data_IF_581540578489
#
_entry.id   IF_581540578489
#
_cell.length_a   1.000
_cell.length_b   1.000
_cell.length_c   1.000
_cell.angle_alpha   90.00
_cell.angle_beta   90.00
_cell.angle_gamma   90.00
#
_symmetry.space_group_name_H-M   'P 1'
#
loop_
_entity.id
_entity.type
_entity.pdbx_description
1 polymer ?
#
# COMPACT_ATOMS: atom_id res chain seq x y z
N UNK A 1 -1.53 3.57 17.80
CA UNK A 1 -2.44 3.98 17.44
C UNK A 1 -3.64 4.52 17.40
N UNK A 2 -4.13 5.56 17.15
CA UNK A 2 -5.65 6.63 17.83
C UNK A 2 -6.77 5.70 17.43
N UNK A 3 -7.45 5.80 18.20
CA UNK A 3 -8.93 4.90 17.77
C UNK A 3 -9.94 5.22 16.79
N UNK A 4 -9.41 6.67 16.15
CA UNK A 4 -9.86 6.73 14.70
C UNK A 4 -9.16 6.54 13.62
N UNK A 5 -7.87 6.53 13.94
CA UNK A 5 -6.85 6.29 12.50
C UNK A 5 -7.55 4.64 12.67
N UNK A 6 -7.50 3.71 13.68
CA UNK A 6 -8.12 2.48 13.72
C UNK A 6 -9.45 2.34 12.53
N UNK A 7 -9.69 3.29 12.48
CA UNK A 7 -11.31 3.24 11.92
C UNK A 7 -11.22 3.34 10.27
N UNK A 8 -10.35 4.09 10.37
CA UNK A 8 -9.98 5.07 8.71
C UNK A 8 -9.03 3.65 8.58
N UNK A 9 -7.78 2.90 9.00
CA UNK A 9 -7.03 1.97 8.48
C UNK A 9 -8.50 0.68 8.06
N UNK A 10 -9.35 0.50 9.01
CA UNK A 10 -10.15 -0.82 8.65
C UNK A 10 -11.12 -0.58 7.53
N UNK A 11 -11.53 0.87 7.29
CA UNK A 11 -12.47 1.17 6.17
C UNK A 11 -11.48 1.25 5.01
N UNK A 12 -10.14 1.68 5.04
CA UNK A 12 -9.68 2.03 3.18
C UNK A 12 -8.95 0.50 3.09
N UNK A 13 -8.74 -0.28 4.30
CA UNK A 13 -8.36 -2.16 3.89
C UNK A 13 -9.70 -2.25 2.96
N UNK A 14 -10.57 -2.13 3.13
CA UNK A 14 -11.70 -2.85 2.67
C UNK A 14 -11.87 -2.23 0.52
N UNK A 15 -11.74 -0.62 0.91
CA UNK A 15 -11.65 -0.43 -0.30
C UNK A 15 -10.36 -0.96 -0.81
N UNK A 16 -9.39 -0.90 -0.69
CA UNK A 16 -8.07 -1.75 -1.69
C UNK A 16 -8.50 -3.14 -1.54
N UNK A 17 -9.46 -4.01 -1.07
CA UNK A 17 -9.50 -5.01 -1.22
C UNK A 17 -10.42 -5.23 -2.37
N UNK A 18 -11.09 -4.23 -2.14
CA UNK A 18 -12.57 -4.19 -3.61
C UNK A 18 -11.59 -3.29 -5.24
N UNK A 19 -10.25 -3.42 -4.73
CA UNK A 19 -9.66 -2.49 -6.12
C UNK A 19 -10.68 -0.65 -6.29
N UNK A 20 -11.11 -0.43 -4.91
CA UNK A 20 -11.69 0.66 -5.50
C UNK A 20 -10.77 1.93 -4.23
N UNK A 21 -9.98 1.65 -4.34
CA UNK A 21 -9.50 2.88 -3.54
C UNK A 21 -8.04 3.29 -4.77
N UNK A 22 -7.99 4.75 -4.26
CA UNK A 22 -6.94 5.94 -5.02
C UNK A 22 -5.90 6.68 -4.20
N UNK A 23 -5.30 7.32 -4.61
CA UNK A 23 -4.84 7.64 -3.87
C UNK A 23 -4.42 9.43 -4.30
N UNK A 24 -4.54 10.60 -4.04
CA UNK A 24 -4.48 11.87 -4.26
C UNK A 24 -2.90 12.44 -3.33
N UNK A 25 -1.60 12.41 -4.40
CA UNK A 25 -0.56 12.70 -3.88
C UNK A 25 -0.03 14.29 -4.50
N UNK A 26 -0.37 15.26 -3.12
CA UNK A 26 0.50 16.82 -3.06
C UNK A 26 1.87 16.61 -2.46
N UNK A 27 2.35 17.99 -3.07
CA UNK A 27 3.74 18.02 -2.78
C UNK A 27 4.62 18.01 -1.66
N UNK A 28 3.48 17.68 -0.57
CA UNK A 28 4.18 17.08 0.85
C UNK A 28 4.82 15.94 0.90
N UNK A 29 4.18 14.94 0.19
CA UNK A 29 4.70 13.89 0.25
C UNK A 29 5.83 13.85 -0.49
N UNK A 30 6.51 14.68 -1.18
CA UNK A 30 7.61 14.28 -1.69
C UNK A 30 8.63 15.44 -1.05
N UNK A 31 8.24 16.15 -0.20
CA UNK A 31 8.80 16.93 0.54
C UNK A 31 9.92 16.18 1.48
N UNK A 32 9.83 15.02 1.91
CA UNK A 32 10.76 14.32 2.77
C UNK A 32 12.03 13.05 1.46
N UNK A 33 11.57 13.73 0.41
CA UNK A 33 12.61 13.23 -0.80
C UNK A 33 13.78 13.82 -1.18
N UNK A 34 13.21 15.23 -0.59
CA UNK A 34 14.33 16.56 -1.08
C UNK A 34 13.95 17.14 -2.16
N UNK A 35 12.32 17.37 -2.27
CA UNK A 35 11.81 18.23 -3.24
C UNK A 35 11.17 19.12 -2.48
N UNK A 36 11.12 20.00 -2.94
CA UNK A 36 10.14 21.27 -2.59
C UNK A 36 8.75 21.83 -2.65
N UNK A 37 8.07 22.53 -2.16
CA UNK A 37 6.86 22.72 -2.33
C UNK A 37 7.08 24.00 -3.10
N UNK A 38 5.64 24.31 -3.36
CA UNK A 38 5.52 25.47 -4.47
C UNK A 38 5.29 26.95 -3.89
N UNK A 39 5.64 27.01 -2.63
CA UNK A 39 6.27 28.40 -1.73
C UNK A 39 7.57 28.26 -1.80
N UNK A 40 8.63 27.33 -2.04
CA UNK A 40 9.87 27.26 -2.19
C UNK A 40 10.24 27.90 -3.07
N UNK A 41 9.79 27.01 -4.73
CA UNK A 41 9.95 26.88 -5.77
C UNK A 41 10.17 28.67 -6.63
N UNK A 42 8.99 28.98 -5.59
CA UNK A 42 8.81 30.65 -6.69
C UNK A 42 10.16 31.67 -5.35
N UNK A 43 10.27 31.22 -4.69
CA UNK A 43 11.07 31.84 -3.56
C UNK A 43 12.14 32.64 -4.29
N UNK A 44 13.05 32.19 -5.93
CA UNK A 44 13.55 33.39 -6.25
C UNK A 44 12.96 34.00 -6.92
N UNK A 45 11.62 33.75 -7.61
CA UNK A 45 10.82 34.45 -8.42
C UNK A 45 10.31 35.84 -7.74
N UNK A 46 9.98 35.50 -6.23
CA UNK A 46 9.80 36.60 -5.21
C UNK A 46 10.65 37.50 -5.49
N UNK A 47 12.12 37.08 -5.10
CA UNK A 47 13.39 37.67 -4.40
C UNK A 47 13.55 38.80 -6.07
N UNK A 48 13.24 37.89 -7.26
CA UNK A 48 13.56 38.82 -8.61
C UNK A 48 12.47 39.81 -8.24
N UNK A 49 11.06 40.08 -8.48
CA UNK A 49 10.64 40.64 -8.20
C UNK A 49 10.28 41.84 -7.18
N UNK A 50 11.28 41.44 -5.91
CA UNK A 50 11.45 42.45 -5.44
C UNK A 50 10.50 42.48 -3.88
N UNK A 51 9.79 41.44 -4.22
CA UNK A 51 8.75 40.94 -3.41
C UNK A 51 8.73 39.87 -1.87
N UNK A 52 8.04 39.67 -0.99
CA UNK A 52 8.82 38.70 0.50
C UNK A 52 7.83 38.08 0.11
N UNK A 53 8.28 36.24 -0.31
CA UNK A 53 7.64 35.05 -0.13
C UNK A 53 6.66 34.87 1.04
N UNK A 54 7.14 35.28 2.05
CA UNK A 54 6.65 35.26 3.97
C UNK A 54 5.06 35.62 3.21
N UNK A 55 4.95 36.95 2.74
CA UNK A 55 3.80 38.08 2.61
C UNK A 55 3.32 37.28 1.83
N UNK A 56 3.89 36.82 0.40
CA UNK A 56 2.78 36.39 -0.44
C UNK A 56 1.64 34.96 -0.37
N UNK A 57 0.03 35.29 -0.56
CA UNK A 57 -0.94 34.45 -0.07
C UNK A 57 -1.14 33.68 -1.54
N UNK A 58 -1.01 34.76 -2.47
CA UNK A 58 -1.79 34.05 -3.58
C UNK A 58 -0.46 34.07 -5.15
N UNK A 59 0.25 32.97 -4.61
CA UNK A 59 1.45 32.27 -5.36
C UNK A 59 1.37 32.11 -6.57
N UNK A 60 -0.17 31.92 -7.57
CA UNK A 60 -0.38 31.55 -8.58
C UNK A 60 -0.42 33.10 -9.33
N UNK A 61 -0.57 34.25 -8.77
CA UNK A 61 -1.10 35.89 -9.49
C UNK A 61 0.86 36.20 -9.59
N UNK A 62 1.60 35.37 -8.41
CA UNK A 62 2.97 36.16 -8.59
C UNK A 62 3.73 35.19 -9.34
N UNK A 63 3.87 34.15 -9.78
CA UNK A 63 3.99 33.43 -10.97
C UNK A 63 3.52 34.20 -12.71
N UNK A 64 2.32 34.33 -11.96
CA UNK A 64 1.69 35.58 -13.57
C UNK A 64 2.81 36.93 -13.55
N UNK A 65 2.59 37.80 -12.17
CA UNK A 65 3.89 38.80 -12.26
C UNK A 65 5.11 38.90 -13.38
N UNK A 66 5.69 37.69 -12.77
CA UNK A 66 6.95 37.28 -13.61
C UNK A 66 7.31 37.28 -14.98
N UNK A 67 6.06 36.75 -15.77
CA UNK A 67 6.26 36.07 -16.85
C UNK A 67 5.59 37.75 -17.15
N UNK A 68 4.71 38.29 -16.39
CA UNK A 68 4.08 39.29 -17.22
C UNK A 68 5.49 40.69 -17.60
N UNK A 69 6.58 40.55 -16.28
CA UNK A 69 7.35 41.51 -16.41
C UNK A 69 8.26 40.87 -17.51
N UNK A 70 8.88 39.66 -17.84
CA UNK A 70 9.91 38.93 -18.51
C UNK A 70 9.48 38.79 -19.32
N UNK A 71 8.04 39.13 -19.70
CA UNK A 71 7.16 38.55 -21.53
C UNK A 71 7.28 36.86 -21.43
N UNK A 72 8.11 36.32 -21.05
CA UNK A 72 8.36 35.14 -21.26
C UNK A 72 8.37 34.17 -20.12
N UNK A 73 8.03 32.89 -20.30
CA UNK A 73 7.86 31.74 -19.17
C UNK A 73 8.70 30.38 -19.16
N UNK A 74 10.30 30.83 -19.71
CA UNK A 74 11.16 30.08 -20.09
C UNK A 74 11.97 29.96 -18.75
N UNK A 75 11.87 31.21 -17.99
CA UNK A 75 12.63 30.74 -16.43
C UNK A 75 11.64 30.10 -15.97
N UNK A 76 10.25 29.84 -15.41
CA UNK A 76 9.70 28.94 -15.00
C UNK A 76 9.67 27.89 -15.43
N UNK A 77 10.08 27.17 -16.34
CA UNK A 77 10.07 26.17 -16.68
C UNK A 77 11.39 25.84 -16.64
N UNK A 78 12.52 26.11 -16.66
CA UNK A 78 13.88 25.65 -16.44
C UNK A 78 14.20 25.91 -14.69
N UNK A 79 13.29 26.69 -14.59
CA UNK A 79 13.68 26.05 -12.68
C UNK A 79 12.71 25.09 -12.01
N UNK A 80 11.70 24.65 -12.75
CA UNK A 80 11.08 23.43 -12.60
C UNK A 80 12.08 22.27 -13.06
N UNK A 81 12.40 22.17 -14.00
CA UNK A 81 13.42 21.29 -14.85
C UNK A 81 14.55 21.57 -13.72
N UNK A 82 15.46 22.54 -13.37
CA UNK A 82 15.94 22.42 -12.29
C UNK A 82 16.17 21.70 -11.06
N UNK A 83 14.94 22.13 -10.14
CA UNK A 83 14.42 21.42 -9.64
C UNK A 83 13.99 20.35 -9.14
N UNK A 84 13.67 19.77 -10.36
CA UNK A 84 13.07 18.60 -10.19
C UNK A 84 13.91 17.24 -11.20
N UNK A 85 14.77 17.79 -12.03
CA UNK A 85 15.44 16.90 -12.36
C UNK A 85 16.61 16.24 -11.86
N UNK A 86 17.28 16.61 -10.71
CA UNK A 86 17.99 15.92 -9.40
C UNK A 86 17.21 14.34 -8.77
N UNK A 87 17.68 13.59 -8.82
CA UNK A 87 17.39 12.02 -8.61
C UNK A 87 17.02 12.22 -7.05
N UNK A 88 15.74 12.58 -6.80
CA UNK A 88 15.23 11.91 -5.21
C UNK A 88 15.21 10.72 -4.81
N UNK A 89 15.88 10.39 -3.65
CA UNK A 89 15.26 9.04 -3.41
C UNK A 89 14.26 8.91 -2.79
N UNK A 90 13.60 8.15 -3.61
CA UNK A 90 11.26 7.73 -2.95
C UNK A 90 11.27 7.83 -1.11
N UNK A 91 10.25 8.40 -0.59
CA UNK A 91 10.19 8.45 0.48
C UNK A 91 9.64 7.05 0.80
N UNK A 92 9.78 6.40 2.22
CA UNK A 92 9.03 4.74 2.67
C UNK A 92 7.86 5.42 2.11
N UNK A 93 6.89 6.33 2.21
CA UNK A 93 5.63 6.55 1.98
C UNK A 93 5.16 5.90 0.79
N UNK A 94 6.40 6.50 -0.44
CA UNK A 94 6.31 5.94 -1.54
C UNK A 94 6.64 4.33 -2.02
N UNK A 95 7.43 3.81 -1.36
CA UNK A 95 7.64 2.27 -1.23
C UNK A 95 6.18 1.83 -0.85
N UNK A 96 5.51 1.78 0.29
CA UNK A 96 4.89 1.40 0.71
C UNK A 96 3.49 1.48 0.04
N UNK A 97 3.44 2.89 -0.61
CA UNK A 97 2.05 2.71 -1.58
C UNK A 97 2.45 2.12 -3.13
N UNK A 98 3.58 1.62 -3.26
CA UNK A 98 4.32 1.15 -4.33
C UNK A 98 3.30 -0.36 -4.54
N UNK A 99 4.06 -0.80 -3.20
CA UNK A 99 3.59 -2.30 -2.57
C UNK A 99 2.17 -2.32 -2.48
N UNK A 100 1.24 -1.74 -2.30
CA UNK A 100 -0.03 -1.58 -1.67
C UNK A 100 -0.82 -1.80 -3.64
N UNK A 101 -2.10 -2.95 -3.70
CA UNK A 101 -3.00 -3.24 -5.07
C UNK A 101 -3.58 -1.79 -5.55
N UNK A 102 -3.05 -0.48 -5.40
CA UNK A 102 -3.76 0.55 -5.89
C UNK A 102 -3.18 1.17 -7.22
N UNK A 103 -4.37 1.07 -8.01
CA UNK A 103 -4.29 0.85 -9.56
C UNK A 103 -4.58 2.46 -10.20
N UNK A 104 -4.36 3.46 -9.47
CA UNK A 104 -4.99 5.27 -9.60
C UNK A 104 -4.35 5.95 -8.35
N UNK A 105 -3.30 6.77 -9.15
CA UNK A 105 -3.05 7.61 -8.36
C UNK A 105 -3.09 8.99 -9.28
N UNK A 106 -3.49 10.19 -8.62
CA UNK A 106 -3.08 11.35 -8.80
C UNK A 106 -2.43 12.31 -8.30
N UNK A 107 -1.97 13.19 -8.84
CA UNK A 107 -0.72 14.57 -8.36
C UNK A 107 -1.25 15.38 -9.20
N UNK A 108 -0.84 16.68 -8.58
CA UNK A 108 -0.55 17.91 -8.96
C UNK A 108 0.97 18.41 -9.30
N UNK A 109 2.05 17.30 -8.65
CA UNK A 109 3.02 17.55 -9.15
C UNK A 109 4.04 16.78 -9.84
N UNK A 110 5.40 17.64 -10.04
CA UNK A 110 5.55 17.94 -11.30
C UNK A 110 6.96 16.07 -11.75
N UNK A 111 7.24 16.39 -10.43
CA UNK A 111 8.50 15.03 -9.69
C UNK A 111 7.97 13.31 -10.41
N UNK A 112 8.69 12.67 -10.73
CA UNK A 112 8.41 11.45 -11.27
C UNK A 112 8.67 10.18 -10.30
N UNK A 113 8.31 10.65 -8.74
CA UNK A 113 8.77 9.81 -8.11
C UNK A 113 7.62 8.68 -7.67
N UNK A 114 6.31 9.18 -7.96
CA UNK A 114 5.24 7.90 -7.98
C UNK A 114 5.31 6.69 -8.93
N UNK A 115 5.57 7.40 -10.31
CA UNK A 115 6.16 6.54 -11.45
C UNK A 115 7.39 5.44 -11.04
N UNK A 116 8.84 6.17 -10.71
CA UNK A 116 9.73 5.48 -10.57
C UNK A 116 9.66 4.43 -8.97
N UNK A 117 9.09 4.79 -8.30
CA UNK A 117 8.77 3.76 -7.22
C UNK A 117 8.12 2.56 -7.77
N UNK A 118 7.09 2.72 -8.59
CA UNK A 118 6.38 1.78 -8.79
C UNK A 118 6.75 0.74 -9.97
N UNK A 119 7.43 1.34 -10.87
CA UNK A 119 8.54 0.73 -11.84
C UNK A 119 9.50 0.06 -11.14
N UNK A 120 10.35 0.76 -9.62
CA UNK A 120 11.12 -0.67 -9.01
C UNK A 120 10.10 -1.29 -8.77
N UNK A 121 9.05 -1.28 -7.89
CA UNK A 121 8.18 -2.95 -7.63
C UNK A 121 7.65 -3.28 -9.13
N UNK A 122 8.25 -3.34 -10.23
CA UNK A 122 8.20 -3.98 -11.62
C UNK A 122 6.19 -4.12 -11.89
N UNK A 123 5.85 -2.93 -11.14
CA UNK A 123 4.81 -2.24 -11.81
C UNK A 123 4.89 -1.79 -13.49
N UNK A 124 4.10 -2.33 -14.36
CA UNK A 124 3.04 -1.11 -15.60
C UNK A 124 2.86 -0.07 -15.72
N UNK A 125 3.48 1.17 -15.65
CA UNK A 125 2.98 1.99 -15.24
C UNK A 125 2.42 2.91 -16.15
N UNK A 126 1.02 3.41 -16.61
CA UNK A 126 0.73 4.37 -17.54
C UNK A 126 0.35 5.93 -17.11
N UNK A 127 1.28 6.40 -17.19
CA UNK A 127 1.48 8.15 -16.81
C UNK A 127 0.41 9.28 -17.96
N UNK A 128 0.06 10.19 -17.43
CA UNK A 128 -0.89 10.98 -17.86
C UNK A 128 -0.88 12.30 -17.42
N UNK A 129 -0.15 12.92 -18.68
CA UNK A 129 0.01 14.31 -18.21
C UNK A 129 -0.45 15.37 -19.21
N UNK A 130 -0.80 15.02 -20.62
CA UNK A 130 -1.48 15.69 -21.06
C UNK A 130 -3.00 14.76 -21.46
N UNK A 131 -3.62 15.98 -22.17
CA UNK A 131 -5.26 15.62 -22.26
C UNK A 131 -5.28 14.84 -23.44
N UNK A 132 -4.03 14.57 -24.28
CA UNK A 132 -4.09 13.87 -25.79
C UNK A 132 -4.05 11.87 -25.20
N UNK A 133 -2.88 11.80 -23.95
CA UNK A 133 -3.05 11.17 -23.71
C UNK A 133 -4.06 9.94 -22.87
N UNK A 134 -4.85 10.44 -22.49
CA UNK A 134 -6.05 10.06 -21.82
C UNK A 134 -7.05 9.24 -23.03
N UNK A 135 -6.73 9.13 -24.46
CA UNK A 135 -7.28 8.71 -25.24
C UNK A 135 -6.43 7.00 -25.62
N UNK A 136 -5.39 6.97 -24.68
CA UNK A 136 -4.46 6.14 -25.06
C UNK A 136 -4.38 5.30 -23.96
N UNK A 137 -4.40 3.62 -23.99
CA UNK A 137 -4.00 3.01 -22.62
C UNK A 137 -2.58 2.55 -22.94
N UNK A 138 -1.99 2.25 -21.77
CA UNK A 138 -0.80 1.35 -21.86
C UNK A 138 -1.30 -0.54 -21.27
N UNK A 139 -1.29 -0.94 -22.33
CA UNK A 139 -1.30 -2.72 -22.20
C UNK A 139 -0.57 -3.03 -20.64
N UNK A 140 -1.65 -3.98 -20.14
CA UNK A 140 -1.20 -4.57 -18.99
C UNK A 140 -1.00 -3.92 -17.71
N UNK A 141 -1.03 -2.29 -17.72
CA UNK A 141 -0.30 -1.40 -16.98
C UNK A 141 -1.22 -1.76 -15.47
N UNK A 142 -0.30 -1.87 -14.28
CA UNK A 142 -1.01 -2.30 -13.32
C UNK A 142 -1.35 -0.81 -12.79
N UNK A 143 -0.74 0.43 -12.99
CA UNK A 143 -1.70 1.55 -12.38
C UNK A 143 -1.24 2.65 -13.18
N UNK A 144 -2.00 3.53 -13.57
CA UNK A 144 -2.54 4.81 -14.25
C UNK A 144 -2.10 5.88 -12.69
N UNK A 145 -0.80 6.72 -13.36
CA UNK A 145 -0.80 8.30 -12.79
C UNK A 145 -1.04 9.43 -13.22
N UNK A 146 -2.02 10.41 -12.90
CA UNK A 146 -2.82 11.35 -13.97
C UNK A 146 -2.21 12.52 -12.99
N UNK A 147 -1.04 13.24 -13.74
CA UNK A 147 -0.21 14.83 -13.23
C UNK A 147 -0.86 15.47 -13.99
N UNK A 148 -1.96 16.49 -13.17
CA UNK A 148 -2.84 17.28 -13.64
C UNK A 148 -1.89 18.68 -13.89
N UNK A 149 -0.84 18.95 -13.21
CA UNK A 149 -0.42 19.95 -13.67
C UNK A 149 1.00 20.17 -14.70
N UNK A 150 0.91 18.79 -15.75
CA UNK A 150 2.18 18.56 -16.05
C UNK A 150 3.06 17.41 -15.52
N UNK A 151 3.96 17.91 -16.06
CA UNK A 151 5.29 16.79 -15.78
C UNK A 151 6.82 17.26 -16.00
N UNK A 152 7.70 16.96 -15.13
CA UNK A 152 9.45 17.80 -15.37
C UNK A 152 9.57 17.71 -16.61
N UNK A 153 9.71 16.42 -17.04
CA UNK A 153 9.94 15.84 -18.64
C UNK A 153 9.77 17.41 -19.81
N UNK A 154 8.40 17.39 -19.21
CA UNK A 154 7.78 18.39 -20.67
C UNK A 154 7.11 19.52 -20.17
N UNK A 155 8.34 20.37 -19.01
CA UNK A 155 8.29 21.74 -18.11
C UNK A 155 7.42 22.92 -19.22
N UNK A 156 7.77 22.89 -20.54
CA UNK A 156 6.63 23.85 -21.32
C UNK A 156 5.36 23.50 -21.26
N UNK A 157 4.32 22.26 -20.96
CA UNK A 157 3.20 22.31 -20.63
C UNK A 157 3.38 22.20 -19.24
N UNK A 158 3.54 22.56 -18.78
CA UNK A 158 3.52 22.60 -16.83
C UNK A 158 2.39 23.87 -16.57
N UNK A 159 1.55 24.00 -15.70
CA UNK A 159 0.22 24.69 -15.60
C UNK A 159 1.08 25.11 -13.99
N UNK A 160 1.27 26.56 -14.46
CA UNK A 160 2.15 27.63 -13.27
C UNK A 160 1.11 28.67 -12.78
N UNK A 161 0.83 29.20 -13.77
CA UNK A 161 0.59 31.07 -13.77
C UNK A 161 -1.37 30.96 -13.92
N UNK A 162 -1.22 32.28 -13.18
CA UNK A 162 -2.66 32.66 -13.34
C UNK A 162 -3.79 32.19 -14.70
N UNK A 163 -2.83 32.37 -15.67
CA UNK A 163 -3.87 32.15 -17.25
C UNK A 163 -3.83 31.21 -17.53
N UNK A 164 -2.78 29.92 -16.92
CA UNK A 164 -2.78 28.16 -17.48
C UNK A 164 -3.83 28.20 -16.09
N UNK A 165 -4.16 28.37 -14.92
CA UNK A 165 -5.47 28.10 -14.38
C UNK A 165 -6.83 28.60 -14.60
N UNK A 166 -6.90 29.57 -15.15
CA UNK A 166 -8.23 29.98 -15.57
C UNK A 166 -8.69 29.36 -16.79
N UNK A 167 -8.08 28.87 -17.50
CA UNK A 167 -8.05 28.23 -19.12
C UNK A 167 -8.24 26.92 -18.76
N UNK A 168 -8.02 26.40 -17.27
CA UNK A 168 -7.62 24.73 -17.05
C UNK A 168 -8.86 23.76 -17.89
N UNK A 169 -10.04 24.69 -17.33
CA UNK A 169 -11.18 23.84 -17.66
C UNK A 169 -11.75 23.75 -19.28
N UNK A 170 -11.08 24.32 -19.56
CA UNK A 170 -11.26 24.57 -21.48
C UNK A 170 -9.94 23.73 -21.61
N UNK A 171 -8.79 23.46 -21.62
CA UNK A 171 -7.64 23.49 -21.76
C UNK A 171 -7.44 21.53 -21.51
N UNK A 172 -8.11 21.37 -20.24
CA UNK A 172 -7.88 20.31 -18.97
C UNK A 172 -9.21 19.77 -19.19
N UNK A 173 -10.47 20.38 -19.67
CA UNK A 173 -11.69 19.62 -19.56
C UNK A 173 -11.53 18.02 -18.91
N UNK A 174 -10.54 16.85 -20.11
CA UNK A 174 -11.11 15.67 -20.06
C UNK A 174 -10.14 15.62 -18.91
N UNK A 175 -9.36 15.92 -18.25
CA UNK A 175 -8.96 15.43 -17.25
C UNK A 175 -10.01 15.69 -15.76
N UNK A 176 -10.95 17.02 -16.00
CA UNK A 176 -11.62 17.19 -14.84
C UNK A 176 -12.79 15.91 -14.92
N UNK A 177 -13.10 15.67 -16.04
CA UNK A 177 -13.97 14.34 -16.38
C UNK A 177 -13.58 13.30 -15.51
N UNK A 178 -12.05 13.20 -15.81
CA UNK A 178 -12.02 11.88 -15.30
C UNK A 178 -11.77 11.59 -14.06
N UNK A 179 -11.09 12.69 -13.60
CA UNK A 179 -11.21 13.26 -11.76
C UNK A 179 -12.26 13.14 -11.07
N UNK A 180 -12.96 13.72 -11.75
CA UNK A 180 -14.65 13.67 -11.10
C UNK A 180 -15.03 12.34 -11.23
N UNK A 181 -15.31 11.28 -12.60
CA UNK A 181 -15.81 10.11 -12.26
C UNK A 181 -14.95 9.37 -11.77
N UNK A 182 -13.58 9.16 -11.05
CA UNK A 182 -12.80 8.66 -10.47
C UNK A 182 -13.30 8.86 -8.61
N UNK A 183 -13.75 10.03 -8.26
CA UNK A 183 -13.76 10.76 -6.93
C UNK A 183 -15.35 10.36 -7.18
N UNK A 184 -16.20 9.69 -7.47
CA UNK A 184 -17.29 9.33 -7.44
C UNK A 184 -17.60 7.83 -6.70
N UNK A 185 -16.56 7.25 -7.93
CA UNK A 185 -16.34 5.55 -8.11
C UNK A 185 -15.64 4.92 -6.85
N UNK A 186 -14.26 5.83 -6.99
CA UNK A 186 -13.04 5.32 -5.42
C UNK A 186 -13.22 6.40 -4.29
N UNK A 187 -12.63 5.33 -3.15
CA UNK A 187 -11.87 6.26 -2.08
C UNK A 187 -10.66 6.97 -2.34
N UNK A 188 -10.79 7.95 -2.41
CA UNK A 188 -9.20 8.81 -2.27
C UNK A 188 -8.59 8.90 -0.52
N UNK A 189 -7.76 8.88 -0.95
CA UNK A 189 -7.00 9.29 0.95
C UNK A 189 -6.04 10.16 -0.69
N UNK A 190 -5.69 11.43 0.54
CA UNK A 190 -5.29 12.62 0.08
C UNK A 190 -3.90 12.81 1.00
N UNK A 191 -2.70 12.85 0.21
CA UNK A 191 -1.69 12.48 0.91
C UNK A 191 -0.79 13.98 0.95
N UNK A 192 -0.11 14.65 1.68
CA UNK A 192 0.70 15.68 1.26
C UNK A 192 0.24 17.15 0.66
N UNK A 193 -1.01 17.14 0.71
CA UNK A 193 -2.20 18.25 0.01
C UNK A 193 -2.65 19.09 0.76
N UNK A 194 -2.30 20.85 0.57
CA UNK A 194 -3.19 21.81 0.96
C UNK A 194 -4.42 21.86 0.52
N UNK A 195 -4.82 21.35 -0.69
CA UNK A 195 -6.28 22.16 -0.45
C UNK A 195 -6.78 23.19 -1.30
N UNK A 196 -5.16 24.21 -1.20
CA UNK A 196 -5.69 25.45 -1.90
C UNK A 196 -5.25 25.29 -3.05
N UNK A 197 -5.31 23.97 -4.02
CA UNK A 197 -5.51 24.42 -5.39
C UNK A 197 -6.59 24.51 -6.16
N UNK A 198 -6.78 25.68 -6.63
CA UNK A 198 -8.23 26.24 -7.69
C UNK A 198 -8.36 24.88 -8.72
N UNK A 199 -8.03 24.52 -9.27
CA UNK A 199 -8.29 22.93 -10.19
C UNK A 199 -8.92 22.12 -8.99
N UNK A 200 -8.48 21.59 -8.01
CA UNK A 200 -9.49 20.87 -7.27
C UNK A 200 -10.33 21.22 -6.92
N UNK A 201 -9.94 22.58 -6.07
CA UNK A 201 -11.45 23.14 -5.89
C UNK A 201 -12.73 23.44 -6.20
N UNK A 202 -12.53 23.51 -7.64
CA UNK A 202 -13.20 23.36 -8.87
C UNK A 202 -13.88 22.10 -9.26
N UNK A 203 -13.25 20.89 -9.01
CA UNK A 203 -13.63 19.77 -9.46
C UNK A 203 -14.33 19.47 -8.20
N UNK A 204 -14.34 19.44 -7.05
CA UNK A 204 -14.82 19.05 -5.29
C UNK A 204 -16.35 19.73 -5.78
N UNK A 205 -16.17 21.00 -6.16
CA UNK A 205 -17.22 21.68 -5.94
C UNK A 205 -18.40 21.29 -6.92
N UNK A 206 -18.03 20.82 -8.26
CA UNK A 206 -19.04 20.48 -8.73
C UNK A 206 -19.49 19.35 -8.60
N UNK A 207 -18.62 18.29 -8.28
CA UNK A 207 -19.09 17.00 -7.67
C UNK A 207 -20.22 17.01 -6.40
N UNK A 208 -20.33 18.08 -5.77
CA UNK A 208 -21.36 18.67 -4.68
C UNK A 208 -22.38 18.76 -5.38
N UNK A 209 -22.41 20.06 -6.05
CA UNK A 209 -23.73 20.27 -6.80
C UNK A 209 -24.57 19.31 -7.52
N UNK A 210 -23.92 17.87 -7.70
CA UNK A 210 -24.38 16.99 -8.41
C UNK A 210 -25.28 15.66 -7.78
N UNK A 211 -24.80 15.68 -6.82
CA UNK A 211 -24.63 14.37 -5.87
C UNK A 211 -25.63 14.54 -4.70
N UNK A 212 -25.96 16.03 -3.83
CA UNK A 212 -27.00 16.31 -2.92
C UNK A 212 -26.61 14.97 -1.61
N UNK A 213 -25.57 15.60 -0.83
CA UNK A 213 -25.32 15.17 0.65
C UNK A 213 -24.80 12.82 0.33
N UNK A 214 -25.05 12.58 -0.84
CA UNK A 214 -24.65 11.14 -0.39
C UNK A 214 -22.83 11.41 -1.21
N UNK A 215 -22.16 11.98 -0.99
CA UNK A 215 -20.95 11.98 -1.63
C UNK A 215 -20.21 11.00 -0.81
N UNK A 216 -19.44 10.32 -1.92
CA UNK A 216 -18.27 9.23 -1.65
C UNK A 216 -17.34 9.80 -0.44
N UNK A 217 -17.01 9.00 0.67
CA UNK A 217 -16.29 9.04 1.55
C UNK A 217 -15.26 9.11 1.25
N UNK A 218 -13.72 9.71 1.34
CA UNK A 218 -12.92 10.28 1.04
C UNK A 218 -11.78 10.45 2.51
N UNK A 219 -10.65 10.77 2.21
CA UNK A 219 -10.17 10.52 3.62
C UNK A 219 -8.80 11.56 3.18
N UNK A 220 -8.45 12.04 3.94
CA UNK A 220 -7.31 13.29 3.73
C UNK A 220 -6.53 13.62 5.17
N UNK A 221 -4.73 13.01 5.13
CA UNK A 221 -4.17 13.60 6.49
C UNK A 221 -3.76 14.92 6.25
N UNK A 222 -4.31 14.92 7.74
CA UNK A 222 -3.76 16.88 8.45
C UNK A 222 -3.40 16.37 9.45
N UNK A 223 -1.88 17.07 9.03
CA UNK A 223 -1.25 17.76 10.74
C UNK A 223 -2.24 18.51 11.55
N UNK A 224 -2.26 18.39 12.62
CA UNK A 224 -2.82 19.07 13.80
C UNK A 224 -1.56 20.31 13.39
N UNK A 225 -2.48 21.80 13.94
CA UNK A 225 -1.47 22.68 14.19
C UNK A 225 -1.05 22.71 15.84
N UNK A 226 0.27 22.71 15.43
CA UNK A 226 1.14 22.56 17.11
C UNK A 226 1.33 23.82 17.54
N UNK A 227 1.76 24.04 18.67
CA UNK A 227 2.33 25.12 19.43
C UNK A 227 4.09 25.43 19.02
N UNK A 228 4.34 26.51 18.34
CA UNK A 228 5.53 26.72 17.98
C UNK A 228 5.99 25.96 16.44
N UNK A 229 4.93 25.68 15.95
CA UNK A 229 4.67 25.58 14.11
C UNK A 229 4.73 27.17 13.90
N UNK A 230 5.73 27.13 12.62
CA UNK A 230 5.46 28.12 11.87
C UNK A 230 4.19 29.35 11.29
N UNK A 231 4.35 30.37 12.38
CA UNK A 231 3.34 31.45 12.16
C UNK A 231 2.10 31.24 13.81
N UNK A 232 2.69 30.04 14.80
CA UNK A 232 1.87 29.41 15.85
C UNK A 232 2.60 29.70 16.85
N UNK A 233 3.63 30.51 17.11
CA UNK A 233 4.85 30.97 18.26
C UNK A 233 4.18 31.16 19.11
N UNK A 234 3.14 32.66 19.27
CA UNK A 234 2.31 33.54 20.08
C UNK A 234 1.08 31.93 20.79
N UNK A 235 0.56 32.43 21.78
CA UNK A 235 -0.31 31.66 21.76
C UNK A 235 -1.55 31.99 21.41
N UNK A 236 -1.36 33.36 20.63
CA UNK A 236 -2.87 34.10 20.19
C UNK A 236 -2.89 33.54 18.76
N UNK A 237 -1.66 33.80 18.25
CA UNK A 237 -1.70 32.59 16.36
C UNK A 237 -1.93 31.53 16.52
N UNK A 238 -1.46 30.89 17.97
CA UNK A 238 -1.72 29.32 18.30
C UNK A 238 -3.54 28.99 17.78
N UNK A 239 -3.91 29.52 18.91
CA UNK A 239 -5.46 29.93 18.94
C UNK A 239 -5.95 30.16 17.52
N UNK A 240 -5.45 30.69 17.26
CA UNK A 240 -6.48 31.67 15.79
C UNK A 240 -5.95 30.68 14.42
N UNK A 241 -4.95 29.59 14.89
CA UNK A 241 -4.43 28.88 13.34
C UNK A 241 -5.42 27.56 13.87
N UNK A 242 -5.47 27.40 15.07
CA UNK A 242 -6.15 26.32 15.50
C UNK A 242 -7.91 26.16 15.22
N UNK A 243 -7.76 27.38 15.20
CA UNK A 243 -9.57 27.66 15.56
C UNK A 243 -9.64 28.14 13.31
N UNK A 244 -8.81 28.62 12.78
CA UNK A 244 -8.41 28.06 11.65
C UNK A 244 -9.10 27.00 10.50
N UNK A 245 -8.03 26.12 11.08
CA UNK A 245 -7.80 24.64 11.18
C UNK A 245 -8.88 23.74 11.45
N UNK A 246 -9.53 24.06 12.23
CA UNK A 246 -11.19 23.88 12.49
C UNK A 246 -12.22 24.35 11.32
N UNK A 247 -12.18 25.13 10.97
CA UNK A 247 -13.25 25.60 9.64
C UNK A 247 -13.17 24.97 8.28
N UNK A 248 -11.25 25.08 8.21
CA UNK A 248 -10.81 23.88 7.05
C UNK A 248 -11.38 22.10 7.35
N UNK A 249 -11.19 21.95 8.40
CA UNK A 249 -11.71 20.73 8.72
C UNK A 249 -13.58 20.51 8.76
N UNK A 250 -13.79 21.44 8.98
CA UNK A 250 -15.47 21.53 8.12
C UNK A 250 -15.53 21.48 6.67
N UNK A 251 -14.91 22.36 6.75
CA UNK A 251 -14.77 22.36 4.83
C UNK A 251 -14.73 21.46 3.78
N UNK A 252 -13.63 20.62 3.99
CA UNK A 252 -13.54 19.04 3.92
C UNK A 252 -14.71 18.32 4.20
N UNK A 253 -15.26 18.30 5.20
CA UNK A 253 -16.88 17.35 5.21
C UNK A 253 -17.27 17.84 4.33
N UNK A 254 -17.51 19.15 3.70
CA UNK A 254 -18.94 19.56 2.93
C UNK A 254 -18.65 18.58 1.23
N UNK A 255 -17.42 17.89 0.83
CA UNK A 255 -16.85 17.53 -0.08
C UNK A 255 -16.62 16.01 0.39
N UNK A 256 -17.56 15.50 1.31
CA UNK A 256 -17.03 14.20 1.81
C UNK A 256 -15.87 13.79 1.97
N UNK A 257 -14.88 14.44 2.24
CA UNK A 257 -13.64 14.44 2.76
C UNK A 257 -13.28 14.26 4.49
N UNK A 258 -12.69 13.12 4.68
CA UNK A 258 -12.99 13.29 6.65
C UNK A 258 -11.30 13.70 6.62
N UNK A 259 -10.97 14.35 7.55
CA UNK A 259 -9.86 14.25 7.96
C UNK A 259 -9.14 13.25 9.10
N UNK A 260 -7.89 12.68 8.85
CA UNK A 260 -7.32 11.35 9.85
C UNK A 260 -6.23 12.47 10.09
N UNK A 261 -6.59 13.22 11.29
CA UNK A 261 -5.84 14.25 11.93
C UNK A 261 -4.53 13.18 12.42
N UNK A 262 -3.38 13.82 12.48
CA UNK A 262 -2.30 12.92 12.77
C UNK A 262 -1.13 14.29 13.79
N UNK A 263 -0.53 13.59 14.72
CA UNK A 263 0.31 14.93 15.21
C UNK A 263 1.55 15.16 14.49
N UNK A 264 1.99 14.26 14.03
CA UNK A 264 3.45 14.74 13.04
C UNK A 264 3.31 14.06 11.90
N UNK A 265 4.14 14.53 10.62
CA UNK A 265 3.67 13.40 9.62
C UNK A 265 4.84 12.27 9.42
N UNK A 266 5.17 11.63 10.70
CA UNK A 266 5.91 10.23 10.98
C UNK A 266 5.20 9.64 11.16
N UNK A 267 3.32 10.10 12.01
CA UNK A 267 2.07 8.79 11.92
C UNK A 267 1.95 8.69 10.72
N UNK A 268 1.52 9.04 9.63
CA UNK A 268 1.24 8.70 8.21
C UNK A 268 1.94 7.75 7.61
N UNK A 269 3.23 7.93 8.16
CA UNK A 269 3.82 6.48 7.63
C UNK A 269 3.41 5.41 8.37
N UNK A 270 3.73 5.53 9.98
CA UNK A 270 3.06 4.31 10.71
C UNK A 270 1.75 3.77 10.22
N UNK A 271 0.45 4.27 10.14
CA UNK A 271 -0.86 3.97 9.98
C UNK A 271 -0.25 3.54 8.38
N UNK A 272 0.26 4.05 7.12
CA UNK A 272 0.52 3.10 5.88
C UNK A 272 1.01 1.94 6.38
N UNK A 273 2.17 1.48 6.87
CA UNK A 273 2.75 0.85 7.34
C UNK A 273 1.68 -0.46 7.95
N UNK A 274 1.06 0.26 8.91
CA UNK A 274 -0.08 -0.93 9.31
C UNK A 274 -1.40 -1.38 8.27
N UNK A 275 -1.49 -0.21 7.51
CA UNK A 275 -2.47 -0.77 6.51
C UNK A 275 -1.64 -1.57 5.17
N UNK A 276 -0.33 -1.86 5.21
CA UNK A 276 0.62 -2.61 4.32
C UNK A 276 0.58 -4.42 5.00
N UNK A 277 0.72 -3.92 6.23
CA UNK A 277 0.89 -5.30 7.56
C UNK A 277 -0.71 -5.81 7.31
N UNK A 278 -1.84 -5.16 7.43
CA UNK A 278 -2.97 -6.12 7.69
C UNK A 278 -3.44 -6.12 6.12
N UNK A 279 -3.63 -5.40 5.16
CA UNK A 279 -3.68 -5.80 3.72
C UNK A 279 -2.34 -7.67 3.82
N UNK A 280 -1.85 -7.51 4.11
CA UNK A 280 -0.66 -8.75 3.42
C UNK A 280 -1.13 -9.87 4.68
N UNK A 281 -1.69 -9.52 6.02
CA UNK A 281 -1.96 -10.71 6.78
C UNK A 281 -3.42 -11.15 5.97
N UNK A 282 -3.99 -10.73 5.29
CA UNK A 282 -5.45 -11.16 4.40
C UNK A 282 -4.58 -12.03 3.78
N UNK A 283 -3.38 -12.77 3.48
CA UNK A 283 -2.58 -13.77 2.69
C UNK A 283 -2.07 -14.49 3.77
N UNK A 284 -1.88 -16.16 3.57
CA UNK A 284 -1.77 -16.80 4.47
C UNK A 284 -1.21 -18.17 3.00
N UNK A 285 0.54 -18.24 3.20
CA UNK A 285 1.55 -18.90 3.14
C UNK A 285 0.87 -20.14 3.41
N UNK A 286 1.01 -21.22 2.54
CA UNK A 286 1.63 -22.45 3.63
C UNK A 286 2.16 -23.37 3.07
N UNK A 287 3.99 -23.69 4.06
CA UNK A 287 4.91 -24.27 3.32
C UNK A 287 4.94 -25.41 4.22
N UNK A 288 5.06 -26.50 2.98
CA UNK A 288 5.52 -27.81 3.55
C UNK A 288 5.66 -28.87 2.62
N UNK A 289 6.25 -29.93 3.11
CA UNK A 289 6.46 -31.10 2.77
C UNK A 289 6.24 -32.60 3.22
N UNK A 290 5.66 -33.36 2.84
CA UNK A 290 5.80 -34.49 3.58
C UNK A 290 5.81 -36.08 2.26
N UNK A 291 6.83 -36.62 2.61
CA UNK A 291 6.86 -37.93 2.37
C UNK A 291 6.20 -38.94 3.09
N UNK A 292 6.83 -38.40 4.40
CA UNK A 292 5.76 -39.49 5.76
C UNK A 292 4.94 -38.20 6.92
N UNK A 293 3.63 -38.96 7.56
CA UNK A 293 2.70 -37.93 7.97
C UNK A 293 2.83 -38.65 9.88
N UNK A 294 3.77 -38.87 10.00
CA UNK A 294 4.32 -39.82 11.07
C UNK A 294 2.97 -39.98 11.81
N UNK A 295 2.50 -39.83 13.46
CA UNK A 295 1.38 -40.84 13.94
C UNK A 295 0.24 -40.44 13.16
N UNK A 296 -0.07 -39.20 12.06
CA UNK A 296 -1.41 -38.80 11.76
C UNK A 296 -2.09 -40.14 10.81
N UNK A 297 -0.69 -40.60 10.20
CA UNK A 297 -1.09 -41.42 8.77
C UNK A 297 -1.37 -40.20 7.79
N UNK A 298 -1.16 -40.35 6.36
CA UNK A 298 -1.64 -39.97 5.34
C UNK A 298 -3.12 -39.35 5.24
N UNK A 299 -4.07 -40.40 5.45
CA UNK A 299 -5.20 -39.63 5.02
C UNK A 299 -6.00 -38.74 6.33
N UNK A 300 -5.47 -39.19 7.34
CA UNK A 300 -5.63 -37.69 8.48
C UNK A 300 -5.13 -36.31 8.35
N UNK A 301 -3.66 -36.64 7.71
CA UNK A 301 -2.96 -35.46 7.64
C UNK A 301 -3.34 -34.94 6.30
N UNK A 302 -3.72 -35.65 5.11
CA UNK A 302 -3.90 -34.76 3.88
C UNK A 302 -5.79 -34.22 3.91
N UNK A 303 -6.31 -34.70 5.16
CA UNK A 303 -7.93 -34.48 5.14
C UNK A 303 -7.75 -33.25 6.49
N UNK A 304 -6.91 -33.39 7.21
CA UNK A 304 -6.58 -31.56 7.60
C UNK A 304 -6.03 -30.65 7.13
N UNK A 305 -4.85 -31.05 5.74
CA UNK A 305 -4.62 -29.66 5.32
C UNK A 305 -5.33 -29.24 4.13
N UNK A 306 -6.50 -30.39 3.69
CA UNK A 306 -7.70 -29.91 2.74
C UNK A 306 -9.02 -29.28 3.78
N UNK A 307 -8.84 -29.02 4.77
CA UNK A 307 -9.81 -28.72 6.05
C UNK A 307 -8.93 -27.22 6.28
N UNK A 308 -8.05 -27.39 6.76
CA UNK A 308 -7.60 -25.65 6.66
C UNK A 308 -7.67 -24.89 5.58
N UNK A 309 -6.91 -25.46 4.13
CA UNK A 309 -7.25 -24.16 3.19
C UNK A 309 -8.80 -24.18 2.71
N UNK A 310 -9.28 -25.00 2.89
CA UNK A 310 -11.02 -24.84 2.62
C UNK A 310 -11.42 -24.02 3.46
N UNK A 311 -11.09 -23.72 5.17
CA UNK A 311 -11.30 -22.83 5.85
C UNK A 311 -10.86 -21.62 6.25
N UNK A 312 -9.64 -21.18 5.70
CA UNK A 312 -8.94 -20.14 5.13
C UNK A 312 -9.53 -19.47 4.17
N UNK A 313 -9.77 -20.21 3.32
CA UNK A 313 -11.07 -19.20 1.88
C UNK A 313 -12.23 -18.88 2.41
N UNK A 314 -12.68 -20.12 3.22
CA UNK A 314 -14.16 -19.61 3.80
C UNK A 314 -14.31 -18.73 4.35
N UNK A 315 -12.99 -18.48 5.37
CA UNK A 315 -12.99 -16.81 5.85
C UNK A 315 -12.05 -15.37 5.33
N UNK A 316 -12.67 -15.67 4.18
CA UNK A 316 -12.16 -14.88 2.95
C UNK A 316 -10.67 -14.31 2.92
N UNK A 317 -9.73 -15.22 3.34
CA UNK A 317 -8.37 -15.29 3.09
C UNK A 317 -7.87 -15.76 1.95
N UNK A 318 -6.90 -14.87 1.32
CA UNK A 318 -5.66 -15.63 0.49
C UNK A 318 -4.85 -16.99 0.38
N UNK A 319 -5.05 -17.80 -0.02
CA UNK A 319 -3.70 -19.09 0.13
C UNK A 319 -2.84 -18.98 -0.80
N UNK A 320 -1.60 -18.76 -0.48
CA UNK A 320 -0.45 -19.19 -1.23
C UNK A 320 0.37 -20.43 -0.59
N UNK A 321 0.56 -21.75 -1.96
CA UNK A 321 1.40 -22.67 -2.02
C UNK A 321 2.31 -22.69 -2.99
N UNK A 322 3.41 -23.02 -2.24
CA UNK A 322 4.65 -23.20 -3.83
C UNK A 322 4.71 -24.85 -4.28
N UNK A 323 3.16 -25.86 -3.75
CA UNK A 323 3.07 -27.35 -4.43
C UNK A 323 4.07 -27.75 -3.86
N UNK A 324 4.17 -28.19 -2.37
CA UNK A 324 5.05 -28.80 -1.63
C UNK A 324 4.52 -30.16 -2.02
N UNK A 325 5.90 -31.50 -2.42
CA UNK A 325 5.42 -32.89 -2.16
C UNK A 325 4.54 -33.18 -0.93
N UNK A 326 3.29 -33.90 -1.56
CA UNK A 326 2.61 -34.80 -0.29
C UNK A 326 1.85 -33.41 0.34
N UNK A 327 1.87 -32.24 0.27
CA UNK A 327 1.11 -30.78 0.84
C UNK A 327 0.36 -30.22 0.01
N UNK A 328 0.60 -29.93 -1.47
CA UNK A 328 0.23 -28.84 -2.04
C UNK A 328 -0.89 -29.46 -3.34
N UNK A 329 -1.21 -30.43 -3.28
CA UNK A 329 -2.50 -31.20 -3.84
C UNK A 329 -3.91 -30.93 -2.83
N UNK A 330 -3.69 -30.92 -1.46
CA UNK A 330 -4.19 -31.14 -0.37
C UNK A 330 -5.08 -29.72 -0.36
N UNK A 331 -4.02 -28.57 -0.32
CA UNK A 331 -4.00 -27.40 -0.08
C UNK A 331 -4.99 -26.95 -1.80
N UNK A 332 -4.60 -27.17 -2.46
CA UNK A 332 -5.69 -26.75 -3.55
C UNK A 332 -7.03 -27.25 -3.61
N UNK A 333 -7.20 -28.27 -3.39
CA UNK A 333 -8.59 -29.12 -3.63
C UNK A 333 -9.00 -28.51 -2.20
N UNK A 334 -8.93 -28.08 -1.04
CA UNK A 334 -9.49 -27.85 -0.07
C UNK A 334 -9.86 -25.90 -0.44
N UNK A 335 -8.96 -25.43 -1.08
CA UNK A 335 -9.44 -23.71 -1.66
C UNK A 335 -10.36 -23.81 -2.66
N UNK A 336 -10.26 -24.56 -3.40
CA UNK A 336 -10.93 -25.21 -4.47
C UNK A 336 -12.57 -25.53 -4.44
N UNK A 337 -12.68 -26.71 -3.62
CA UNK A 337 -14.03 -26.55 -2.91
C UNK A 337 -14.59 -25.54 -2.00
N UNK A 338 -14.17 -24.84 -1.37
CA UNK A 338 -14.68 -23.88 -0.79
C UNK A 338 -15.03 -22.37 -2.15
N UNK A 339 -14.30 -22.72 -3.18
CA UNK A 339 -14.41 -21.65 -4.25
C UNK A 339 -15.36 -21.99 -4.93
N UNK A 340 -15.79 -23.41 -5.59
CA UNK A 340 -17.00 -24.06 -6.33
C UNK A 340 -18.22 -24.36 -5.25
N UNK A 341 -18.47 -24.86 -3.97
CA UNK A 341 -19.28 -24.39 -2.95
C UNK A 341 -20.03 -22.63 -2.56
N UNK A 342 -18.98 -22.03 -3.08
CA UNK A 342 -19.74 -20.55 -2.86
C UNK A 342 -18.86 -19.21 -3.95
N UNK A 343 -19.49 -20.02 -5.33
CA UNK A 343 -18.83 -19.12 -6.22
C UNK A 343 -19.15 -17.40 -6.53
N UNK A 344 -20.28 -16.77 -5.86
CA UNK A 344 -20.95 -15.65 -5.58
C UNK A 344 -19.85 -14.74 -4.09
N UNK A 345 -19.56 -15.59 -3.38
CA UNK A 345 -18.69 -15.17 -2.52
C UNK A 345 -17.36 -15.02 -2.62
N UNK A 346 -16.29 -16.25 -3.37
CA UNK A 346 -15.00 -16.71 -3.18
C UNK A 346 -15.03 -16.96 -4.93
N UNK A 347 -13.24 -16.41 -4.96
CA UNK A 347 -13.00 -16.06 -6.58
C UNK A 347 -11.33 -17.20 -6.10
N UNK A 348 -11.20 -17.75 -7.11
CA UNK A 348 -9.55 -18.09 -7.73
C UNK A 348 -8.36 -17.58 -7.59
N UNK A 349 -8.83 -16.16 -7.59
CA UNK A 349 -7.72 -14.86 -7.18
C UNK A 349 -7.48 -15.30 -5.67
N UNK A 350 -8.18 -16.06 -4.92
CA UNK A 350 -7.94 -16.17 -3.58
C UNK A 350 -6.89 -17.09 -3.58
N UNK A 351 -6.39 -18.57 -4.59
CA UNK A 351 -5.74 -19.14 -4.80
C UNK A 351 -4.38 -18.99 -5.39
N UNK A 352 -3.05 -18.62 -5.04
CA UNK A 352 -2.17 -18.67 -5.64
C UNK A 352 -1.16 -19.68 -5.78
N UNK A 353 -1.27 -20.21 -6.57
CA UNK A 353 -0.05 -21.94 -6.86
C UNK A 353 1.12 -21.25 -7.43
N UNK A 354 2.03 -21.28 -6.83
CA UNK A 354 3.96 -20.85 -7.57
C UNK A 354 4.28 -22.48 -7.02
N UNK A 355 4.27 -22.98 -8.02
CA UNK A 355 4.97 -24.82 -8.22
C UNK A 355 6.82 -23.88 -8.60
N UNK A 356 7.63 -24.65 -8.12
CA UNK A 356 9.29 -24.36 -7.79
C UNK A 356 9.65 -24.79 -9.24
N UNK A 357 10.12 -24.72 -10.27
CA UNK A 357 10.96 -24.89 -11.35
C UNK A 357 11.53 -26.15 -11.25
N UNK A 358 11.17 -26.89 -11.81
CA UNK A 358 12.12 -28.45 -12.27
C UNK A 358 13.56 -28.32 -12.70
N UNK A 359 13.26 -27.40 -13.82
CA UNK A 359 14.42 -27.46 -14.73
C UNK A 359 15.43 -26.23 -14.96
N UNK A 360 16.47 -26.07 -15.04
CA UNK A 360 17.28 -24.79 -15.19
C UNK A 360 17.06 -24.27 -16.65
N UNK A 361 16.81 -22.23 -16.30
CA UNK A 361 16.38 -21.57 -17.31
C UNK A 361 16.96 -20.32 -17.19
N UNK A 362 17.15 -20.07 -18.60
CA UNK A 362 18.54 -19.71 -19.01
C UNK A 362 20.10 -19.53 -18.32
N UNK A 363 20.51 -18.39 -17.57
CA UNK A 363 21.66 -18.26 -17.27
C UNK A 363 21.85 -18.50 -15.34
N UNK A 364 20.88 -18.60 -14.93
CA UNK A 364 20.63 -18.84 -13.87
C UNK A 364 20.60 -20.29 -13.10
N UNK A 365 21.51 -20.40 -12.20
CA UNK A 365 21.72 -21.91 -11.00
C UNK A 365 19.91 -22.21 -10.60
N UNK A 366 19.83 -23.63 -10.50
CA UNK A 366 18.39 -23.71 -9.77
C UNK A 366 18.10 -23.35 -8.14
N UNK A 367 19.30 -23.27 -7.86
CA UNK A 367 19.41 -22.72 -6.79
C UNK A 367 18.80 -21.72 -6.42
N UNK A 368 19.51 -20.50 -6.63
CA UNK A 368 18.98 -19.27 -6.94
C UNK A 368 18.05 -18.79 -7.18
N UNK A 369 17.66 -19.31 -8.58
CA UNK A 369 16.09 -19.29 -9.24
C UNK A 369 15.01 -19.71 -8.19
N UNK A 370 14.85 -20.79 -7.10
CA UNK A 370 14.62 -21.31 -6.17
C UNK A 370 14.54 -20.05 -4.94
N UNK A 371 15.52 -19.68 -5.05
CA UNK A 371 15.59 -18.49 -3.82
C UNK A 371 15.17 -17.63 -3.85
N UNK A 372 14.87 -16.93 -5.35
CA UNK A 372 13.97 -15.89 -5.46
C UNK A 372 12.57 -16.46 -5.90
N UNK A 373 12.11 -17.54 -6.01
CA UNK A 373 10.73 -17.62 -6.24
C UNK A 373 9.81 -18.00 -5.19
N UNK A 374 11.20 -18.68 -3.44
CA UNK A 374 10.53 -18.48 -2.47
C UNK A 374 10.32 -16.89 -1.65
N UNK A 375 11.56 -15.84 -2.19
CA UNK A 375 11.35 -14.66 -1.82
C UNK A 375 10.04 -14.02 -2.32
N UNK A 376 9.65 -14.20 -3.18
CA UNK A 376 8.51 -13.18 -4.30
C UNK A 376 7.36 -13.94 -3.20
N UNK A 377 7.07 -15.35 -3.19
CA UNK A 377 6.13 -15.98 -3.13
C UNK A 377 5.73 -15.47 -2.09
N UNK A 378 6.52 -15.83 -0.67
CA UNK A 378 6.38 -15.49 0.46
C UNK A 378 6.02 -13.80 0.46
N UNK A 379 6.81 -13.05 0.31
CA UNK A 379 6.59 -11.39 0.08
C UNK A 379 4.87 -11.29 -0.04
N UNK A 380 3.94 -12.11 -0.85
CA UNK A 380 3.10 -11.55 -0.71
C UNK A 380 1.91 -12.20 0.32
N UNK A 381 2.75 -12.60 1.90
CA UNK A 381 1.68 -13.39 2.40
C UNK A 381 2.42 -12.20 4.01
N UNK A 382 1.18 -12.08 5.08
CA UNK A 382 1.59 -11.61 5.97
C UNK A 382 1.83 -12.84 7.10
N UNK A 383 1.69 -13.75 6.82
CA UNK A 383 1.04 -15.06 7.42
C UNK A 383 1.64 -16.10 7.15
N UNK A 384 2.80 -16.92 7.57
CA UNK A 384 2.96 -18.24 7.47
C UNK A 384 2.67 -19.19 8.23
N UNK A 385 1.92 -20.46 7.32
CA UNK A 385 2.20 -21.43 8.07
C UNK A 385 3.29 -22.46 7.61
N UNK A 386 3.40 -23.28 8.87
CA UNK A 386 4.67 -24.35 8.51
C UNK A 386 3.70 -25.72 8.84
N UNK A 387 4.00 -26.40 7.50
CA UNK A 387 3.34 -27.99 8.27
C UNK A 387 4.11 -28.99 7.55
N UNK A 388 4.10 -30.34 8.30
CA UNK A 388 5.56 -31.19 7.99
C UNK A 388 6.32 -30.77 8.09
N UNK A 389 7.03 -31.41 7.00
CA UNK A 389 8.32 -30.61 6.45
C UNK A 389 9.77 -31.53 6.29
N UNK A 390 9.55 -32.64 6.05
CA UNK A 390 9.95 -33.78 5.59
C UNK A 390 9.96 -34.21 4.42
N UNK A 391 11.39 -35.05 3.68
CA UNK A 391 11.79 -35.57 2.69
C UNK A 391 12.24 -36.98 2.80
N UNK A 392 12.30 -37.75 1.40
CA UNK A 392 13.15 -38.81 1.14
C UNK A 392 14.55 -38.22 0.80
N UNK A 393 15.53 -39.21 1.51
CA UNK A 393 16.99 -38.57 0.82
C UNK A 393 17.68 -39.63 1.56
N UNK A 394 18.48 -40.62 0.40
CA UNK A 394 19.19 -42.00 0.33
C UNK A 394 18.21 -43.11 1.19
N UNK A 395 17.43 -43.26 1.05
CA UNK A 395 16.35 -44.07 2.12
C UNK A 395 16.18 -43.69 3.41
N UNK A 396 15.93 -42.58 3.83
CA UNK A 396 15.78 -42.51 4.82
C UNK A 396 14.68 -40.69 5.12
N UNK A 397 13.60 -40.94 5.95
CA UNK A 397 13.19 -39.82 6.02
C UNK A 397 14.04 -38.43 6.75
N UNK A 398 14.44 -37.77 5.90
CA UNK A 398 14.85 -36.11 6.98
C UNK A 398 14.19 -34.96 6.73
N UNK A 399 14.60 -34.17 7.39
CA UNK A 399 13.33 -32.76 7.55
C UNK A 399 14.13 -32.46 6.43
N UNK A 400 13.41 -31.34 5.65
CA UNK A 400 13.34 -30.44 4.52
C UNK A 400 13.74 -29.19 4.59
N UNK A 401 14.88 -28.96 4.09
CA UNK A 401 15.84 -28.16 4.47
C UNK A 401 15.19 -26.79 3.71
N UNK A 402 13.99 -27.16 2.62
CA UNK A 402 13.09 -26.40 1.79
C UNK A 402 12.53 -25.50 3.02
N UNK A 403 11.66 -26.15 4.08
CA UNK A 403 10.79 -25.36 4.84
C UNK A 403 11.42 -24.85 5.89
N UNK A 404 12.88 -24.78 6.10
CA UNK A 404 13.53 -24.39 7.19
C UNK A 404 13.95 -22.89 6.34
N UNK A 405 14.22 -23.16 5.34
CA UNK A 405 14.87 -21.59 4.14
C UNK A 405 13.28 -21.16 4.06
N UNK A 406 12.31 -21.31 3.94
CA UNK A 406 10.78 -20.79 3.53
C UNK A 406 10.76 -19.96 5.17
N UNK A 407 10.75 -20.70 6.21
CA UNK A 407 11.00 -19.87 7.67
C UNK A 407 11.86 -18.60 7.67
N UNK A 408 13.05 -18.90 7.38
CA UNK A 408 14.02 -17.79 7.38
C UNK A 408 13.51 -16.58 6.88
N UNK A 409 13.20 -17.02 5.57
CA UNK A 409 12.67 -15.92 4.62
C UNK A 409 11.68 -15.17 4.87
N UNK A 410 10.19 -15.90 5.46
CA UNK A 410 9.27 -15.39 6.40
C UNK A 410 9.69 -14.64 7.52
N UNK A 411 10.53 -14.92 8.16
CA UNK A 411 11.17 -14.15 9.29
C UNK A 411 11.89 -12.54 8.89
N UNK A 412 13.08 -12.83 7.53
CA UNK A 412 13.19 -11.47 6.82
C UNK A 412 12.43 -10.14 6.68
N UNK A 413 11.27 -11.25 6.09
CA UNK A 413 10.18 -10.46 5.42
C UNK A 413 8.85 -9.78 6.80
N UNK A 414 9.17 -10.18 7.76
CA UNK A 414 8.43 -9.78 8.77
C UNK A 414 7.26 -10.32 8.97
N UNK A 415 6.93 -11.56 8.16
CA UNK A 415 5.74 -12.19 8.03
C UNK A 415 5.37 -13.28 9.69
N UNK A 416 4.16 -13.32 9.57
CA UNK A 416 4.18 -13.65 11.42
C UNK A 416 4.01 -15.28 10.96
N UNK A 417 4.95 -16.32 11.85
CA UNK A 417 5.60 -17.86 11.71
C UNK A 417 4.61 -18.62 12.81
N UNK A 418 3.67 -19.34 11.89
CA UNK A 418 2.71 -20.18 12.54
C UNK A 418 3.37 -22.01 11.95
N UNK A 419 4.59 -22.13 12.88
CA UNK A 419 4.86 -23.35 12.69
C UNK A 419 3.87 -24.21 13.60
N UNK A 420 3.17 -25.43 12.78
CA UNK A 420 2.41 -26.36 13.51
C UNK A 420 3.01 -27.45 14.30
N UNK A 421 3.53 -27.48 15.44
CA UNK A 421 4.23 -28.48 16.21
C UNK A 421 3.43 -29.71 15.89
N UNK A 422 2.45 -30.32 15.83
CA UNK A 422 1.67 -30.72 15.98
C UNK A 422 2.03 -31.97 15.06
N UNK A 423 2.16 -31.30 13.56
CA UNK A 423 2.44 -32.25 12.51
C UNK A 423 4.22 -32.15 12.45
N UNK A 424 5.13 -32.69 13.38
CA UNK A 424 6.00 -33.00 12.96
C UNK A 424 7.46 -32.36 12.74
N UNK A 425 8.44 -33.45 12.21
CA UNK A 425 9.53 -33.10 11.13
C UNK A 425 10.06 -31.57 11.65
N UNK A 426 10.56 -30.99 10.66
CA UNK A 426 10.86 -29.52 10.68
C UNK A 426 9.78 -28.31 10.69
N UNK A 427 8.42 -28.61 10.74
CA UNK A 427 7.26 -28.02 11.91
C UNK A 427 7.63 -27.80 13.24
N UNK A 428 8.00 -29.47 13.68
CA UNK A 428 8.23 -29.70 15.29
C UNK A 428 9.07 -28.80 15.59
N UNK A 429 10.55 -29.03 14.86
CA UNK A 429 11.57 -27.89 15.35
C UNK A 429 11.82 -26.65 15.38
N UNK A 430 11.45 -25.75 14.30
CA UNK A 430 10.68 -24.55 13.99
C UNK A 430 9.81 -24.20 15.18
N UNK A 431 8.58 -25.04 15.82
CA UNK A 431 7.77 -24.89 16.88
C UNK A 431 8.52 -24.64 18.28
N UNK A 432 9.35 -25.82 18.17
CA UNK A 432 10.39 -25.34 19.23
C UNK A 432 11.19 -24.30 19.70
N UNK A 433 11.62 -24.25 18.61
CA UNK A 433 12.52 -23.07 18.43
C UNK A 433 11.56 -21.26 18.61
N UNK A 434 10.51 -21.16 17.65
CA UNK A 434 9.92 -20.04 17.93
C UNK A 434 9.08 -20.31 19.73
N UNK A 435 8.83 -21.37 20.11
CA UNK A 435 8.52 -21.45 21.37
C UNK A 435 9.24 -20.81 22.57
N UNK A 436 11.05 -21.48 22.55
CA UNK A 436 12.50 -21.34 23.24
C UNK A 436 12.80 -19.69 23.26
N UNK A 437 12.36 -19.08 22.14
CA UNK A 437 12.24 -17.33 22.02
C UNK A 437 11.76 -16.76 21.48
N UNK A 438 9.87 -16.75 22.19
CA UNK A 438 8.84 -16.39 21.75
C UNK A 438 8.62 -15.07 21.43
N UNK A 439 9.00 -14.22 22.27
CA UNK A 439 9.17 -12.34 22.56
C UNK A 439 9.75 -12.12 21.52
N UNK A 440 10.91 -12.71 20.86
CA UNK A 440 11.66 -12.52 19.69
C UNK A 440 10.79 -12.63 18.67
N UNK A 441 10.43 -13.53 18.50
CA UNK A 441 8.97 -13.97 17.06
C UNK A 441 7.97 -13.24 17.52
N UNK A 442 7.35 -12.43 18.60
CA UNK A 442 6.11 -12.53 18.72
C UNK A 442 6.04 -10.76 19.58
N UNK A 443 6.83 -10.05 19.25
CA UNK A 443 7.72 -8.97 19.98
C UNK A 443 5.85 -7.99 20.59
N UNK A 444 5.11 -8.29 19.79
CA UNK A 444 3.77 -7.39 19.80
C UNK A 444 2.62 -7.90 20.23
N UNK A 445 2.62 -9.48 20.19
CA UNK A 445 1.66 -10.22 20.53
C UNK A 445 1.76 -11.20 21.54
N UNK A 446 2.03 -10.79 22.75
CA UNK A 446 2.16 -11.73 24.21
C UNK A 446 0.42 -13.22 24.23
N UNK A 447 -0.24 -12.23 23.93
CA UNK A 447 -1.30 -12.36 23.97
C UNK A 447 -2.18 -14.08 22.95
N UNK A 448 -1.09 -14.43 21.91
CA UNK A 448 -1.28 -15.47 21.24
C UNK A 448 -0.54 -16.90 21.76
N UNK A 449 0.55 -16.27 22.95
CA UNK A 449 1.59 -17.56 23.16
C UNK A 449 0.71 -18.90 23.43
N UNK A 450 -0.31 -18.16 24.57
CA UNK A 450 -1.28 -19.53 24.56
C UNK A 450 -1.75 -20.64 23.39
N UNK A 451 -2.04 -20.08 22.26
CA UNK A 451 -2.80 -20.58 21.40
C UNK A 451 -2.02 -21.14 20.54
N UNK A 452 -0.26 -20.34 20.19
CA UNK A 452 0.62 -20.99 19.32
C UNK A 452 1.02 -22.44 20.48
N UNK A 453 1.42 -22.56 21.61
CA UNK A 453 1.77 -23.56 22.55
C UNK A 453 0.77 -24.78 22.06
N UNK A 454 -0.33 -24.23 21.90
CA UNK A 454 -1.29 -25.49 21.52
C UNK A 454 -1.05 -26.05 20.15
N UNK A 455 -0.63 -25.53 19.46
CA UNK A 455 -0.38 -25.39 18.11
C UNK A 455 0.64 -26.81 17.55
N UNK A 456 1.19 -27.32 18.96
CA UNK A 456 2.25 -28.25 19.22
C UNK A 456 2.06 -29.48 19.30
N UNK A 457 0.71 -30.10 20.07
CA UNK A 457 -0.28 -30.86 20.41
C UNK A 457 -1.29 -31.55 19.96
N UNK A 458 -2.31 -30.31 19.67
CA UNK A 458 -3.64 -30.78 19.30
C UNK A 458 -4.23 -31.68 18.32
N UNK A 459 -5.39 -32.17 18.32
CA UNK A 459 -6.11 -32.47 17.29
C UNK A 459 -6.23 -31.79 15.96
N UNK A 460 -6.02 -32.22 14.98
CA UNK A 460 -6.62 -31.30 13.78
C UNK A 460 -7.79 -30.72 13.47
N UNK A 461 -8.76 -30.70 14.24
CA UNK A 461 -9.75 -30.04 13.88
C UNK A 461 -9.41 -28.70 15.29
N UNK A 462 -8.75 -29.13 16.48
CA UNK A 462 -8.78 -28.03 16.87
C UNK A 462 -7.88 -27.06 16.29
N UNK A 463 -6.72 -27.40 15.49
CA UNK A 463 -5.56 -26.58 15.42
C UNK A 463 -6.35 -25.92 14.09
N UNK A 464 -6.94 -26.27 13.52
CA UNK A 464 -7.79 -25.10 12.38
C UNK A 464 -8.93 -24.20 13.21
N UNK A 465 -9.29 -24.40 14.00
CA UNK A 465 -10.02 -23.12 15.30
C UNK A 465 -8.83 -22.29 15.58
N UNK A 466 -8.12 -22.97 16.46
CA UNK A 466 -6.96 -22.46 17.08
C UNK A 466 -6.17 -21.22 16.02
N UNK A 467 -5.96 -21.82 14.67
CA UNK A 467 -4.92 -21.02 13.59
C UNK A 467 -6.08 -19.67 13.26
N UNK A 468 -7.65 -20.28 12.67
CA UNK A 468 -8.73 -18.73 12.86
C UNK A 468 -8.59 -18.06 13.86
N UNK A 469 -8.56 -18.47 14.94
CA UNK A 469 -8.40 -17.50 16.32
C UNK A 469 -7.15 -16.45 16.33
N UNK A 470 -5.70 -17.09 16.23
CA UNK A 470 -4.68 -16.38 16.32
C UNK A 470 -4.75 -15.66 14.80
N UNK A 471 -5.14 -15.89 13.52
CA UNK A 471 -5.08 -15.02 12.56
C UNK A 471 -6.48 -13.97 13.48
N UNK A 472 -7.41 -13.76 13.56
CA UNK A 472 -8.46 -12.76 13.75
C UNK A 472 -7.30 -12.35 15.11
N UNK A 473 -6.96 -12.23 16.04
CA UNK A 473 -6.11 -11.89 16.96
C UNK A 473 -4.87 -11.07 15.98
N UNK A 474 -4.40 -11.46 14.92
CA UNK A 474 -3.49 -10.38 14.59
C UNK A 474 -3.96 -9.58 13.43
N UNK A 475 -5.36 -10.17 12.88
CA UNK A 475 -5.50 -8.97 11.94
C UNK A 475 -6.61 -7.86 12.69
N UNK A 476 -6.77 -8.00 13.95
CA UNK A 476 -6.90 -6.73 15.12
C UNK A 476 -5.78 -6.04 15.26
N UNK A 477 -5.03 -6.15 15.06
CA UNK A 477 -3.40 -5.55 15.78
C UNK A 477 -2.73 -4.75 14.47
#
# INVERSE_FOLDING_TARGET
MKSEHELFVKDYLKKLNNGSAAIFAGAGLSVGAGFINWKELLNDIATELKLNIELEYDLISLAQYHVNEKRNSSFLNKRIVEEFAERAEPTENHRILARLPISTYWTTNYDNLIEQTLRDYQKIVDTKHTPSQLTTHRNRRDAVVYKMHGDVDHATNAVLTKDHYERYYKTHAPFITALSADLVTKTFLFIGFSFSDPNISYVLSRLKVGLDDETGHHYAFIKKVARGDKGSESKEDFLYNQRKQYFMLEDLKRYGINAVEVDSYDEITEILIAIERRYKQQTVFIAGSAEEYGEWGKDKALTFIHSLSKSLVGKNYKVVNGFGWGVGSAVINGALEMIYEKPLIHTEEQLLIRPFPQVKTGKYELGKLWQQYRERMISFAGVALFVFGNKMENGSIIDAGGVRKEFEIAQKQGVVLLPIGATGYMSKALWEEVMQDFDTFYPNLPEVRKLVEQLGNSEPEQIIKIILQILSIINKK
#
